data_IF_426851035447
#
_entry.id   IF_426851035447
#
_cell.length_a   1.000
_cell.length_b   1.000
_cell.length_c   1.000
_cell.angle_alpha   90.00
_cell.angle_beta   90.00
_cell.angle_gamma   90.00
#
_symmetry.space_group_name_H-M   'P 1'
#
loop_
_entity.id
_entity.type
_entity.pdbx_description
1 polymer ?
#
# COMPACT_ATOMS: atom_id res chain seq x y z
N UNK A 1 6.51 2.72 -41.15
CA UNK A 1 6.32 3.85 -40.07
C UNK A 1 6.42 4.19 -38.80
N UNK A 2 7.39 3.74 -37.99
CA UNK A 2 6.83 3.73 -37.14
C UNK A 2 5.82 4.54 -36.21
N UNK A 3 4.91 4.30 -35.83
CA UNK A 3 3.47 4.66 -34.73
C UNK A 3 4.35 6.10 -33.99
N UNK A 4 3.82 7.07 -34.53
CA UNK A 4 4.00 8.27 -33.82
C UNK A 4 3.66 8.21 -32.11
N UNK A 5 2.73 7.56 -31.88
CA UNK A 5 2.63 7.49 -30.21
C UNK A 5 3.74 6.25 -30.03
N UNK A 6 4.42 5.27 -30.45
CA UNK A 6 5.32 4.17 -30.02
C UNK A 6 6.49 5.13 -29.91
N UNK A 7 6.75 5.66 -31.10
CA UNK A 7 8.24 7.15 -30.92
C UNK A 7 8.07 7.70 -30.35
N UNK A 8 7.06 8.11 -29.47
CA UNK A 8 6.92 9.20 -28.58
C UNK A 8 7.13 8.49 -27.38
N UNK A 9 6.57 7.09 -26.78
CA UNK A 9 7.34 6.43 -25.73
C UNK A 9 8.32 5.97 -25.63
N UNK A 10 9.24 5.97 -26.52
CA UNK A 10 10.54 5.84 -26.39
C UNK A 10 11.48 6.68 -26.61
N UNK A 11 10.75 8.04 -26.77
CA UNK A 11 11.43 9.16 -26.79
C UNK A 11 11.32 9.78 -24.65
N UNK A 12 9.95 9.49 -24.32
CA UNK A 12 10.39 10.04 -22.80
C UNK A 12 10.33 9.03 -22.09
N UNK A 13 10.32 7.81 -22.18
CA UNK A 13 11.21 6.91 -21.72
C UNK A 13 12.66 7.56 -21.66
N UNK A 14 13.51 7.17 -22.66
CA UNK A 14 14.53 7.65 -22.82
C UNK A 14 15.20 9.05 -22.25
N UNK A 15 14.44 9.97 -21.76
CA UNK A 15 14.40 10.90 -20.88
C UNK A 15 13.90 11.10 -19.64
N UNK A 16 13.12 9.83 -19.15
CA UNK A 16 12.68 9.47 -17.98
C UNK A 16 11.61 10.51 -17.68
N UNK A 17 10.53 10.98 -18.85
CA UNK A 17 9.92 11.65 -18.54
C UNK A 17 8.22 10.73 -18.21
N UNK A 18 7.87 10.85 -16.55
CA UNK A 18 6.82 9.59 -16.52
C UNK A 18 5.51 10.00 -16.72
N UNK A 19 5.55 11.22 -16.65
CA UNK A 19 3.92 11.81 -17.21
C UNK A 19 3.70 11.53 -18.64
N UNK A 20 4.67 11.98 -19.82
CA UNK A 20 4.84 11.98 -21.25
C UNK A 20 4.57 10.40 -21.44
N UNK A 21 5.07 9.29 -20.82
CA UNK A 21 5.26 7.82 -20.78
C UNK A 21 3.64 7.12 -20.52
N UNK A 22 3.17 7.54 -19.34
CA UNK A 22 1.97 7.14 -19.45
C UNK A 22 0.95 8.24 -20.30
N UNK A 23 1.12 9.12 -20.61
CA UNK A 23 0.07 9.92 -22.04
C UNK A 23 0.50 8.77 -23.55
N UNK A 24 1.89 8.71 -23.71
CA UNK A 24 2.31 7.80 -24.99
C UNK A 24 1.61 6.27 -25.08
N UNK A 25 1.57 5.59 -23.95
CA UNK A 25 0.92 4.22 -23.38
C UNK A 25 -0.37 4.55 -23.92
N UNK A 26 -1.22 5.91 -22.88
CA UNK A 26 -2.47 5.58 -23.22
C UNK A 26 -2.86 5.83 -24.31
N UNK A 27 -1.85 6.88 -25.76
CA UNK A 27 -2.32 7.02 -26.46
C UNK A 27 -2.48 5.81 -27.82
N UNK A 28 -1.60 4.52 -27.56
CA UNK A 28 -1.43 3.49 -28.59
C UNK A 28 -2.88 2.94 -27.96
N UNK A 29 -3.01 1.77 -29.39
CA UNK A 29 -4.32 0.65 -29.20
C UNK A 29 -3.65 -0.32 -27.74
N UNK A 30 -4.48 -0.98 -27.48
CA UNK A 30 -4.57 -1.96 -26.06
C UNK A 30 -3.26 -3.09 -26.82
N UNK A 31 -3.41 -3.45 -28.17
CA UNK A 31 -2.85 -4.56 -28.36
C UNK A 31 -1.66 -4.33 -28.43
N UNK A 32 -1.62 -2.96 -28.84
CA UNK A 32 0.17 -2.80 -29.19
C UNK A 32 0.82 -2.57 -27.95
N UNK A 33 0.33 -2.13 -27.06
CA UNK A 33 0.79 -1.98 -25.60
C UNK A 33 1.08 -3.21 -25.46
N UNK A 34 0.71 -3.88 -25.53
CA UNK A 34 0.58 -5.37 -24.93
C UNK A 34 2.22 -5.78 -25.69
N UNK A 35 2.10 -5.92 -26.74
CA UNK A 35 3.30 -6.47 -27.70
C UNK A 35 4.59 -5.44 -27.65
N UNK A 36 4.31 -4.75 -26.92
CA UNK A 36 5.22 -3.56 -26.63
C UNK A 36 5.64 -4.38 -25.14
N UNK A 37 5.15 -4.69 -24.37
CA UNK A 37 5.46 -5.04 -23.17
C UNK A 37 6.74 -5.98 -22.82
N UNK A 38 7.25 -6.89 -23.33
CA UNK A 38 8.60 -7.95 -23.39
C UNK A 38 9.67 -6.61 -23.77
N UNK A 39 10.00 -5.37 -24.17
CA UNK A 39 10.35 -4.65 -25.03
C UNK A 39 10.90 -3.69 -23.54
N UNK A 40 9.75 -3.05 -23.10
CA UNK A 40 9.78 -2.21 -21.69
C UNK A 40 10.14 -2.64 -21.12
N UNK A 41 10.02 -4.31 -20.58
CA UNK A 41 10.01 -5.05 -19.47
C UNK A 41 12.01 -5.17 -19.31
N UNK A 42 12.48 -5.51 -20.82
CA UNK A 42 13.92 -5.15 -20.68
C UNK A 42 14.30 -4.36 -20.69
N UNK A 43 14.05 -2.86 -20.97
CA UNK A 43 14.41 -1.58 -20.56
C UNK A 43 14.00 -1.12 -19.00
N UNK A 44 13.26 -1.73 -18.34
CA UNK A 44 12.99 -1.46 -17.16
C UNK A 44 14.38 -2.43 -16.17
N UNK A 45 14.34 -3.61 -16.63
CA UNK A 45 15.39 -4.38 -15.76
C UNK A 45 17.02 -3.66 -15.93
N UNK A 46 17.02 -3.06 -17.56
CA UNK A 46 18.53 -2.80 -17.40
C UNK A 46 18.43 -1.03 -16.96
N UNK A 47 17.33 -0.73 -16.99
CA UNK A 47 17.44 0.61 -15.94
C UNK A 47 17.62 0.34 -14.45
N UNK A 48 17.25 -1.01 -13.79
CA UNK A 48 17.33 -1.06 -12.36
C UNK A 48 18.91 -2.08 -12.23
N UNK A 49 18.96 -2.95 -13.45
CA UNK A 49 20.73 -3.23 -13.03
C UNK A 49 21.80 -2.09 -12.74
N UNK A 50 21.67 -0.80 -13.61
CA UNK A 50 22.25 0.14 -13.94
C UNK A 50 22.41 1.46 -12.53
N UNK A 51 23.04 1.83 -11.44
CA UNK A 51 23.12 2.63 -10.30
C UNK A 51 23.48 3.85 -11.09
N UNK A 52 24.39 3.76 -12.03
CA UNK A 52 25.27 5.40 -12.30
C UNK A 52 24.88 5.71 -13.71
N UNK A 53 24.56 4.78 -14.84
CA UNK A 53 24.53 5.57 -16.31
C UNK A 53 26.03 5.20 -16.78
N UNK A 54 26.17 4.97 -18.17
CA UNK A 54 25.85 4.96 -19.41
C UNK A 54 26.37 3.87 -20.57
N UNK A 55 25.36 4.08 -21.78
CA UNK A 55 25.80 2.83 -22.70
C UNK A 55 25.19 3.88 -24.34
N UNK A 56 25.81 3.24 -25.16
CA UNK A 56 25.71 3.90 -26.27
C UNK A 56 25.63 2.87 -27.57
N UNK A 57 25.92 2.96 -28.79
CA UNK A 57 24.78 2.94 -30.14
C UNK A 57 24.31 1.66 -30.46
N UNK A 58 24.08 0.90 -29.71
CA UNK A 58 24.28 -1.11 -30.14
C UNK A 58 22.58 -0.99 -29.17
N UNK A 59 22.18 -0.30 -28.01
CA UNK A 59 21.09 -0.52 -27.71
C UNK A 59 21.17 -0.51 -26.28
N UNK A 60 21.56 0.65 -26.15
CA UNK A 60 22.28 1.08 -24.67
C UNK A 60 22.26 2.43 -24.64
N UNK A 61 22.49 3.02 -22.85
CA UNK A 61 21.67 4.50 -22.73
C UNK A 61 22.59 5.30 -22.05
N UNK A 62 22.39 6.32 -22.76
CA UNK A 62 23.56 7.56 -22.84
C UNK A 62 23.36 8.87 -22.05
N UNK A 63 23.52 8.53 -20.79
CA UNK A 63 23.32 9.44 -20.02
C UNK A 63 23.44 8.77 -17.93
N UNK A 64 23.67 9.61 -17.29
CA UNK A 64 23.82 9.55 -15.78
C UNK A 64 22.02 9.19 -15.99
N UNK A 65 21.44 8.02 -15.19
CA UNK A 65 20.38 7.48 -14.59
C UNK A 65 20.12 8.11 -13.54
N UNK A 66 18.91 9.02 -13.48
CA UNK A 66 18.30 9.58 -12.25
C UNK A 66 16.84 9.07 -12.12
N UNK A 67 16.58 8.78 -10.98
CA UNK A 67 15.36 8.46 -10.16
C UNK A 67 14.11 8.29 -10.99
N UNK A 68 14.20 9.45 -11.67
CA UNK A 68 12.54 9.14 -12.56
C UNK A 68 12.55 8.40 -13.69
N UNK A 69 13.89 8.28 -13.92
CA UNK A 69 14.02 6.82 -15.20
C UNK A 69 13.49 5.77 -14.79
N UNK A 70 13.35 5.35 -13.73
CA UNK A 70 12.68 4.37 -12.81
C UNK A 70 11.48 4.33 -12.79
N UNK A 71 10.92 5.61 -12.62
CA UNK A 71 9.69 5.95 -12.29
C UNK A 71 9.13 5.70 -13.72
N UNK A 72 9.47 5.78 -15.07
CA UNK A 72 9.11 6.40 -16.12
C UNK A 72 8.99 4.54 -16.89
N UNK A 73 9.84 4.04 -16.72
CA UNK A 73 10.12 2.55 -16.77
C UNK A 73 9.13 1.99 -16.14
N UNK A 74 8.66 2.17 -15.29
CA UNK A 74 7.56 1.22 -14.32
C UNK A 74 6.06 2.07 -15.00
N UNK A 75 6.07 3.33 -14.97
CA UNK A 75 4.74 3.69 -15.95
C UNK A 75 4.60 2.71 -17.35
N UNK A 76 5.82 2.39 -17.79
CA UNK A 76 5.26 1.82 -19.13
C UNK A 76 5.20 0.10 -19.47
N UNK A 77 6.09 -0.41 -18.37
CA UNK A 77 5.94 -1.48 -17.95
C UNK A 77 4.59 -1.46 -17.15
N UNK A 78 3.92 -1.13 -16.43
CA UNK A 78 2.39 -0.73 -16.11
C UNK A 78 1.76 -0.55 -17.06
N UNK A 79 1.51 0.31 -17.82
CA UNK A 79 0.74 0.45 -19.23
C UNK A 79 0.54 -0.45 -20.12
N UNK A 80 1.71 -1.23 -20.49
CA UNK A 80 1.58 -2.42 -20.94
C UNK A 80 1.49 -3.50 -20.63
N UNK A 81 0.87 -3.96 -19.33
CA UNK A 81 0.33 -4.84 -18.52
C UNK A 81 -1.03 -5.26 -19.12
N UNK A 82 -1.13 -6.05 -18.38
CA UNK A 82 -2.95 -6.61 -18.38
C UNK A 82 -3.07 -5.95 -16.56
N UNK A 83 -4.25 -6.31 -16.27
CA UNK A 83 -4.60 -6.52 -14.82
C UNK A 83 -3.85 -6.93 -14.20
N UNK A 84 -3.92 -8.25 -14.13
CA UNK A 84 -3.45 -9.82 -13.66
C UNK A 84 -1.85 -8.96 -13.42
N UNK A 85 -1.19 -9.16 -14.45
CA UNK A 85 -0.17 -8.47 -14.76
C UNK A 85 0.78 -7.16 -13.80
N UNK A 86 0.13 -6.18 -13.64
CA UNK A 86 -0.28 -5.25 -13.14
C UNK A 86 0.05 -5.32 -11.66
N UNK A 87 -1.26 -5.72 -11.16
CA UNK A 87 -1.53 -5.49 -9.36
C UNK A 87 -0.57 -6.92 -9.37
N UNK A 88 0.59 -7.48 -9.95
CA UNK A 88 1.47 -8.11 -9.22
C UNK A 88 2.93 -7.61 -9.41
N UNK A 89 3.06 -6.11 -10.21
CA UNK A 89 4.20 -5.45 -10.16
C UNK A 89 4.09 -4.72 -8.77
N UNK A 90 4.66 -5.42 -7.73
CA UNK A 90 5.15 -4.51 -6.78
C UNK A 90 6.66 -5.07 -6.23
N UNK A 91 7.64 -4.03 -5.66
CA UNK A 91 7.43 -3.13 -4.68
C UNK A 91 7.42 -1.92 -5.54
N UNK A 92 6.35 -0.81 -5.58
CA UNK A 92 6.24 0.22 -5.97
C UNK A 92 6.63 1.67 -5.06
N UNK A 93 7.65 2.46 -5.10
CA UNK A 93 8.09 3.38 -4.61
C UNK A 93 6.69 4.59 -4.61
N UNK A 94 6.83 5.31 -3.81
CA UNK A 94 5.78 6.81 -3.80
C UNK A 94 6.22 8.05 -4.35
N UNK A 95 6.04 8.47 -5.25
CA UNK A 95 4.28 8.48 -5.69
C UNK A 95 3.64 7.65 -6.43
N UNK A 96 4.53 6.64 -7.21
CA UNK A 96 3.98 5.78 -8.04
C UNK A 96 3.21 4.56 -8.24
N UNK A 97 3.39 4.32 -6.67
CA UNK A 97 2.43 3.13 -6.40
C UNK A 97 1.08 3.89 -6.29
N UNK A 98 0.90 4.95 -6.01
CA UNK A 98 -0.58 5.79 -5.52
C UNK A 98 -0.66 6.03 -7.16
N UNK A 99 -0.32 6.85 -7.84
CA UNK A 99 -0.03 7.82 -9.12
C UNK A 99 -0.60 6.68 -10.54
N UNK A 100 0.33 5.61 -10.34
CA UNK A 100 0.32 4.87 -11.86
C UNK A 100 -1.18 3.86 -11.88
N UNK A 101 -1.37 3.32 -10.96
CA UNK A 101 -2.45 2.53 -11.13
C UNK A 101 -3.80 3.17 -10.87
N UNK A 102 -3.94 4.89 -10.53
CA UNK A 102 -5.12 5.57 -11.00
C UNK A 102 -4.98 5.89 -12.39
N UNK A 103 -3.90 6.23 -13.05
CA UNK A 103 -4.07 6.72 -14.31
C UNK A 103 -4.28 5.62 -15.45
N UNK A 104 -3.77 4.42 -15.16
CA UNK A 104 -3.37 3.49 -16.29
C UNK A 104 -4.80 2.21 -15.90
N UNK A 105 -5.35 2.22 -14.32
CA UNK A 105 -6.26 1.14 -14.35
C UNK A 105 -7.28 1.97 -13.39
N UNK A 106 -7.91 3.13 -14.16
CA UNK A 106 -8.78 3.84 -12.66
C UNK A 106 -9.92 2.70 -12.47
N UNK A 107 -10.51 1.95 -13.29
CA UNK A 107 -11.73 1.27 -13.15
C UNK A 107 -11.34 -0.25 -11.92
N UNK A 108 -10.11 -0.41 -11.87
CA UNK A 108 -9.52 -1.66 -11.40
C UNK A 108 -8.52 -1.69 -9.59
N UNK A 109 -8.63 -0.50 -9.31
CA UNK A 109 -7.84 -0.22 -8.20
C UNK A 109 -8.37 -1.27 -6.71
N UNK A 110 -9.60 -1.96 -6.83
CA UNK A 110 -9.82 -3.18 -6.04
C UNK A 110 -9.08 -3.84 -6.23
N UNK A 111 -8.78 -4.36 -7.29
CA UNK A 111 -7.49 -5.64 -7.84
C UNK A 111 -6.35 -5.24 -7.36
N UNK A 112 -5.62 -4.27 -7.00
CA UNK A 112 -4.26 -3.96 -7.13
C UNK A 112 -4.49 -4.29 -5.31
N UNK A 113 -5.82 -3.60 -4.93
CA UNK A 113 -5.97 -3.53 -3.26
C UNK A 113 -6.36 -5.00 -2.48
N UNK A 114 -6.97 -5.59 -3.59
CA UNK A 114 -6.78 -7.30 -2.95
C UNK A 114 -6.00 -8.18 -3.27
N UNK A 115 -4.78 -7.84 -3.93
CA UNK A 115 -3.29 -8.63 -4.28
C UNK A 115 -2.38 -8.13 -3.57
N UNK A 116 -2.27 -6.88 -2.99
CA UNK A 116 -1.73 -6.49 -2.16
C UNK A 116 -1.75 -6.89 -1.22
N UNK A 117 -3.13 -6.60 -0.22
CA UNK A 117 -3.45 -7.20 1.07
C UNK A 117 -3.17 -8.48 1.21
N UNK A 118 -3.29 -9.43 -0.06
CA UNK A 118 -3.05 -10.80 -0.06
C UNK A 118 -1.85 -11.16 0.24
N UNK A 119 -0.61 -10.35 -0.45
CA UNK A 119 0.68 -10.37 -0.76
C UNK A 119 1.68 -10.07 0.76
N UNK A 120 0.69 -9.13 1.34
CA UNK A 120 1.22 -8.62 2.89
C UNK A 120 1.06 -9.98 3.81
N UNK A 121 -0.36 -10.33 3.77
CA UNK A 121 -0.96 -11.40 5.04
C UNK A 121 0.04 -12.60 4.61
N UNK A 122 0.53 -13.11 3.43
CA UNK A 122 1.07 -14.04 2.65
C UNK A 122 3.07 -14.02 3.39
N UNK A 123 3.32 -13.32 3.21
CA UNK A 123 4.70 -12.45 4.33
C UNK A 123 5.05 -11.01 4.35
N UNK A 124 4.27 -10.90 5.98
CA UNK A 124 4.35 -9.69 6.42
C UNK A 124 5.93 -8.93 6.29
N UNK A 125 7.00 -9.88 6.60
CA UNK A 125 7.97 -9.62 6.76
C UNK A 125 9.06 -9.38 5.73
N UNK A 126 8.36 -9.30 4.46
CA UNK A 126 9.13 -9.19 3.25
C UNK A 126 9.09 -7.23 3.09
N UNK A 127 9.46 -7.08 3.75
CA UNK A 127 9.33 -4.64 3.86
C UNK A 127 10.11 -4.45 2.61
N UNK A 128 10.93 -4.78 1.82
CA UNK A 128 11.81 -4.88 0.75
C UNK A 128 10.44 -4.90 -0.36
N UNK A 129 9.62 -5.93 -0.44
CA UNK A 129 8.58 -5.89 -1.41
C UNK A 129 7.33 -5.52 -1.15
N UNK A 130 6.99 -4.69 -0.09
CA UNK A 130 5.59 -4.47 0.33
C UNK A 130 5.55 -3.00 0.03
N UNK A 131 6.38 -1.79 -0.25
CA UNK A 131 6.61 -0.66 -0.73
C UNK A 131 5.52 -0.28 -1.19
N UNK A 132 5.04 1.06 -1.36
CA UNK A 132 3.92 1.27 -1.95
C UNK A 132 2.34 0.74 -2.01
N UNK A 133 2.39 -0.49 -0.87
CA UNK A 133 1.08 -0.89 -0.36
C UNK A 133 0.10 -0.03 -0.04
N UNK A 134 0.18 0.64 0.97
CA UNK A 134 0.18 2.26 1.80
C UNK A 134 -1.20 3.01 0.50
N UNK A 135 -0.73 2.94 -0.72
CA UNK A 135 -1.64 3.50 -1.64
C UNK A 135 -2.79 3.46 -1.54
N UNK A 136 -3.43 1.74 -1.58
CA UNK A 136 -4.86 1.82 -1.15
C UNK A 136 -5.49 2.81 -0.58
N UNK A 137 -4.42 3.16 0.74
CA UNK A 137 -5.41 3.62 1.88
C UNK A 137 -5.76 4.93 1.48
N UNK A 138 -4.88 5.99 0.28
CA UNK A 138 -5.16 6.92 -0.01
C UNK A 138 -6.19 6.89 -1.13
N UNK A 139 -6.53 5.98 -1.57
CA UNK A 139 -7.78 5.80 -2.61
C UNK A 139 -8.98 5.43 -2.09
N UNK A 140 -8.67 4.85 -1.00
CA UNK A 140 -9.98 4.88 -0.08
C UNK A 140 -10.25 6.18 0.65
N UNK A 141 -9.63 6.79 0.65
CA UNK A 141 -9.51 8.75 1.37
C UNK A 141 -10.18 9.35 0.38
N UNK A 142 -9.88 9.34 -1.14
CA UNK A 142 -9.95 9.88 -2.42
C UNK A 142 -11.22 9.19 -2.54
N UNK A 143 -12.15 8.21 -1.51
CA UNK A 143 -13.52 7.61 -2.52
C UNK A 143 -13.63 7.08 -3.84
N UNK A 144 -12.26 6.36 -4.06
CA UNK A 144 -11.98 5.66 -5.64
C UNK A 144 -12.26 4.47 -5.55
N UNK A 145 -12.03 3.86 -4.02
CA UNK A 145 -12.74 2.32 -3.81
C UNK A 145 -13.02 2.56 -2.45
N UNK A 146 -13.85 1.58 -1.96
CA UNK A 146 -14.25 1.26 -0.59
C UNK A 146 -13.09 0.83 0.05
N UNK A 147 -12.99 1.54 1.19
CA UNK A 147 -12.05 1.49 2.42
C UNK A 147 -11.58 -0.31 2.33
N UNK A 148 -10.35 -0.83 2.69
CA UNK A 148 -9.93 -2.45 2.38
C UNK A 148 -10.41 -3.07 3.90
N UNK A 149 -11.17 -3.96 3.65
CA UNK A 149 -11.72 -4.90 4.74
C UNK A 149 -10.83 -6.23 4.92
N UNK A 150 -9.88 -6.21 4.17
CA UNK A 150 -8.72 -7.54 4.05
C UNK A 150 -8.29 -7.64 5.43
N UNK A 151 -7.55 -9.05 5.41
CA UNK A 151 -7.25 -9.14 6.61
C UNK A 151 -5.31 -8.65 6.77
N UNK A 152 -5.30 -8.51 5.24
CA UNK A 152 -3.92 -8.38 5.24
C UNK A 152 -3.79 -6.73 5.00
N UNK A 153 -5.06 -5.69 4.45
CA UNK A 153 -4.79 -4.37 5.10
C UNK A 153 -5.22 -4.00 6.62
N UNK A 154 -5.91 -4.69 7.21
CA UNK A 154 -6.43 -4.07 8.57
C UNK A 154 -4.66 -4.48 9.28
N UNK A 155 -4.17 -5.96 8.77
CA UNK A 155 -3.03 -5.79 9.81
C UNK A 155 -2.04 -4.71 8.76
N UNK A 156 -1.83 -4.56 7.98
CA UNK A 156 -0.72 -3.72 7.42
C UNK A 156 -0.78 -2.00 7.62
N UNK A 157 -1.74 -1.62 7.77
CA UNK A 157 -2.55 -0.65 8.38
C UNK A 157 -1.87 -0.38 10.04
N UNK A 158 -2.50 -1.25 10.85
CA UNK A 158 -1.86 -0.89 11.85
C UNK A 158 -0.27 -1.76 12.08
N UNK A 159 0.84 -2.66 11.30
CA UNK A 159 1.45 -2.40 11.28
C UNK A 159 3.14 -1.21 10.76
N UNK A 160 2.92 -1.44 9.76
CA UNK A 160 3.43 -0.93 8.69
C UNK A 160 3.27 0.33 8.18
N UNK A 161 1.66 1.14 8.09
CA UNK A 161 1.80 1.73 7.13
C UNK A 161 2.48 2.96 7.15
N UNK A 162 2.91 3.85 6.20
CA UNK A 162 4.31 4.58 5.95
C UNK A 162 3.94 5.83 7.36
N UNK A 163 4.83 6.04 8.22
CA UNK A 163 5.00 7.57 9.00
C UNK A 163 3.73 7.33 10.10
N UNK A 164 3.52 5.47 10.74
CA UNK A 164 2.80 4.83 11.65
C UNK A 164 3.41 4.50 12.70
N UNK A 165 4.33 4.86 12.92
CA UNK A 165 5.72 4.60 13.82
C UNK A 165 5.62 4.41 15.27
N UNK A 166 4.71 5.10 15.97
CA UNK A 166 3.58 4.72 16.95
C UNK A 166 2.29 5.21 17.01
N UNK A 167 1.67 5.03 18.34
CA UNK A 167 0.34 5.39 18.49
C UNK A 167 0.05 6.97 17.88
N UNK A 168 0.48 8.05 18.28
CA UNK A 168 0.37 9.38 17.68
C UNK A 168 0.74 9.95 16.05
N UNK A 169 1.24 9.02 15.93
CA UNK A 169 1.51 8.99 14.10
C UNK A 169 0.79 7.62 13.50
N UNK A 170 0.01 6.52 14.00
CA UNK A 170 -0.86 6.22 13.33
C UNK A 170 -2.38 7.29 13.85
N UNK A 171 -3.00 7.82 15.23
CA UNK A 171 -3.42 8.32 14.65
C UNK A 171 -3.70 9.24 14.19
N UNK A 172 -2.79 10.31 14.07
CA UNK A 172 -2.49 11.82 12.94
C UNK A 172 -2.71 11.42 11.28
N UNK A 173 -2.15 9.86 10.92
CA UNK A 173 -2.41 8.95 9.82
C UNK A 173 -4.57 8.61 9.92
N UNK A 174 -4.60 8.29 10.79
CA UNK A 174 -5.96 7.93 10.70
C UNK A 174 -7.01 9.00 10.58
N UNK A 175 -6.72 9.87 11.05
CA UNK A 175 -7.63 11.08 11.42
C UNK A 175 -7.56 12.05 10.01
N UNK A 176 -6.14 11.95 9.19
CA UNK A 176 -6.09 12.53 7.97
C UNK A 176 -7.21 11.56 6.58
N UNK A 177 -7.66 10.33 7.36
CA UNK A 177 -8.11 9.45 6.22
C UNK A 177 -9.41 8.71 7.39
N UNK A 178 -9.93 9.48 7.50
CA UNK A 178 -11.44 8.83 8.44
C UNK A 178 -12.30 8.11 8.36
N UNK A 179 -12.48 7.51 6.66
CA UNK A 179 -13.16 6.44 6.36
C UNK A 179 -11.99 5.10 6.81
N UNK A 180 -10.89 4.96 7.15
CA UNK A 180 -10.24 3.81 7.58
C UNK A 180 -10.28 3.56 9.21
N UNK A 181 -10.74 4.69 10.09
CA UNK A 181 -11.11 4.77 11.16
C UNK A 181 -12.32 3.89 11.45
N UNK A 182 -13.72 3.57 10.27
CA UNK A 182 -14.87 3.60 10.17
C UNK A 182 -15.18 2.40 9.83
N UNK A 183 -14.14 2.10 8.59
CA UNK A 183 -14.22 0.80 8.43
C UNK A 183 -13.17 -0.12 8.37
N UNK A 184 -11.83 0.22 8.04
CA UNK A 184 -10.81 -0.62 7.82
C UNK A 184 -10.05 -0.93 9.18
N UNK A 185 -9.64 -0.46 10.04
CA UNK A 185 -9.67 -0.44 11.59
C UNK A 185 -10.60 -0.95 12.09
N UNK A 186 -12.12 -1.02 11.99
CA UNK A 186 -12.81 -1.64 13.39
C UNK A 186 -12.39 -3.05 12.97
N UNK A 187 -11.68 -3.20 12.20
CA UNK A 187 -12.31 -5.23 12.09
C UNK A 187 -10.78 -5.58 12.35
N UNK A 188 -10.00 -5.02 13.29
CA UNK A 188 -8.92 -5.45 14.22
C UNK A 188 -8.91 -6.08 14.99
N UNK A 189 -11.13 -6.19 15.62
CA UNK A 189 -11.53 -7.12 16.57
C UNK A 189 -11.92 -8.11 15.80
N UNK A 190 -11.91 -8.66 14.37
CA UNK A 190 -12.53 -9.12 13.72
C UNK A 190 -11.42 -10.40 12.95
N UNK A 191 -9.71 -9.53 13.02
CA UNK A 191 -9.11 -10.04 12.44
C UNK A 191 -7.23 -11.10 13.07
N UNK A 192 -7.33 -12.06 12.90
CA UNK A 192 -6.20 -12.87 14.21
C UNK A 192 -4.86 -12.42 13.65
N UNK A 193 -4.04 -12.19 14.45
CA UNK A 193 -2.46 -11.83 14.23
C UNK A 193 -2.19 -12.44 13.36
N UNK A 194 -0.95 -12.77 12.76
CA UNK A 194 0.48 -13.58 11.77
C UNK A 194 1.54 -13.39 12.42
N UNK A 195 2.62 -14.39 12.65
CA UNK A 195 3.75 -14.03 12.63
C UNK A 195 4.30 -12.93 11.78
N UNK A 196 5.00 -11.81 12.84
CA UNK A 196 5.44 -10.37 12.18
C UNK A 196 4.53 -9.14 11.80
N UNK A 197 2.79 -9.77 12.01
CA UNK A 197 2.09 -8.60 11.96
C UNK A 197 0.81 -8.89 12.95
N UNK A 198 0.34 -8.30 14.13
CA UNK A 198 -0.65 -8.68 15.15
C UNK A 198 -0.31 -7.20 15.95
N UNK A 199 -1.81 -7.10 16.66
CA UNK A 199 -1.53 -6.07 17.35
C UNK A 199 -1.34 -6.16 18.60
N UNK A 200 -0.94 -7.07 19.38
CA UNK A 200 0.27 -7.55 20.73
C UNK A 200 1.49 -7.68 20.16
N UNK A 201 1.93 -8.10 19.03
CA UNK A 201 3.34 -8.21 18.80
C UNK A 201 3.85 -6.94 17.81
N UNK A 202 3.12 -5.62 17.85
CA UNK A 202 3.23 -4.42 17.36
C UNK A 202 3.32 -3.98 18.75
N UNK A 203 2.33 -3.15 19.63
CA UNK A 203 2.49 -2.98 20.91
C UNK A 203 3.53 -3.57 21.94
N UNK A 204 4.05 -5.13 21.93
CA UNK A 204 5.41 -5.34 22.33
C UNK A 204 6.73 -4.57 22.07
N UNK A 205 6.44 -3.81 20.63
CA UNK A 205 7.88 -3.36 20.21
C UNK A 205 7.19 -1.32 20.33
N UNK A 206 6.61 -1.30 20.96
CA UNK A 206 6.28 0.22 21.31
C UNK A 206 6.13 0.67 22.71
N UNK A 207 6.67 1.82 22.96
CA UNK A 207 6.93 2.17 24.37
C UNK A 207 4.77 2.79 25.17
N UNK A 208 5.00 2.57 26.46
CA UNK A 208 3.84 2.59 27.04
C UNK A 208 3.19 3.87 26.65
N UNK A 209 2.03 4.19 26.73
CA UNK A 209 1.15 5.49 26.06
C UNK A 209 1.43 5.80 25.34
N UNK A 210 1.94 5.00 24.28
CA UNK A 210 1.85 5.52 22.69
C UNK A 210 1.45 4.31 22.10
N UNK A 211 0.64 2.99 22.21
CA UNK A 211 0.37 2.04 21.81
C UNK A 211 -0.99 1.57 21.10
N UNK A 212 -1.49 0.69 20.76
CA UNK A 212 -2.79 0.32 20.45
C UNK A 212 -3.61 0.67 21.35
N UNK A 213 -3.24 -0.21 22.53
CA UNK A 213 -4.17 -0.59 23.55
C UNK A 213 -4.41 0.82 24.66
N UNK A 214 -3.38 1.73 24.55
CA UNK A 214 -3.07 2.71 25.86
C UNK A 214 -3.05 4.38 25.07
N UNK A 215 -2.91 4.09 24.02
CA UNK A 215 -3.03 5.54 23.39
C UNK A 215 -4.13 5.49 22.13
N UNK A 216 -4.12 4.50 21.00
CA UNK A 216 -5.33 5.14 19.67
C UNK A 216 -6.16 4.66 19.95
N UNK A 217 -6.65 3.48 20.92
CA UNK A 217 -8.13 2.67 20.66
C UNK A 217 -8.27 4.06 22.20
N UNK A 218 -8.19 4.52 23.09
CA UNK A 218 -8.37 5.39 24.24
C UNK A 218 -8.58 6.70 23.55
N UNK A 219 -7.81 7.51 22.57
CA UNK A 219 -7.86 8.38 22.12
C UNK A 219 -9.28 8.88 20.80
N UNK A 220 -9.31 7.24 20.05
CA UNK A 220 -10.11 7.56 19.53
C UNK A 220 -12.05 7.72 20.34
N UNK A 221 -11.94 7.04 21.41
CA UNK A 221 -13.39 7.00 22.07
C UNK A 221 -13.22 8.24 22.67
N UNK A 222 -12.30 9.08 23.50
CA UNK A 222 -12.37 10.02 23.97
C UNK A 222 -12.55 11.11 22.46
N UNK A 223 -12.24 10.88 21.38
CA UNK A 223 -12.19 12.03 20.03
C UNK A 223 -14.05 11.72 19.50
N UNK A 224 -14.50 11.20 19.93
CA UNK A 224 -15.61 10.50 19.60
C UNK A 224 -15.81 9.97 18.55
N UNK A 225 -14.81 8.99 17.58
CA UNK A 225 -15.13 8.64 16.70
C UNK A 225 -15.13 7.09 16.93
N UNK A 226 -15.36 6.29 18.06
CA UNK A 226 -15.49 5.09 18.49
C UNK A 226 -16.23 5.73 20.25
N UNK A 227 -17.36 4.41 20.12
CA UNK A 227 -17.37 4.51 21.28
C UNK A 227 -17.30 3.25 22.44
N UNK A 228 -17.35 3.88 23.81
CA UNK A 228 -16.56 2.66 24.64
C UNK A 228 -17.37 1.42 24.30
N UNK A 229 -18.64 1.13 23.78
CA UNK A 229 -19.44 0.45 24.10
C UNK A 229 -19.54 -0.71 22.78
N UNK A 230 -19.02 -0.02 21.63
CA UNK A 230 -18.80 -0.49 20.49
C UNK A 230 -16.63 -1.27 21.03
N UNK A 231 -16.44 -0.54 21.64
CA UNK A 231 -14.99 -1.20 21.61
C UNK A 231 -15.09 -2.44 22.30
N UNK A 232 -15.93 -2.12 23.68
CA UNK A 232 -16.53 -3.87 24.85
C UNK A 232 -16.88 -4.83 23.99
N UNK A 233 -17.92 -4.33 22.79
CA UNK A 233 -18.52 -5.72 21.69
C UNK A 233 -17.48 -6.30 21.26
N UNK A 234 -16.51 -4.90 20.49
CA UNK A 234 -15.41 -5.78 19.78
C UNK A 234 -14.52 -6.80 20.54
N UNK A 235 -14.17 -6.24 21.89
CA UNK A 235 -13.48 -6.86 22.61
C UNK A 235 -13.92 -8.40 22.79
N UNK A 236 -15.34 -8.45 23.44
CA UNK A 236 -15.94 -9.67 23.78
C UNK A 236 -16.17 -10.78 22.00
N UNK A 237 -16.95 -10.27 20.96
CA UNK A 237 -16.78 -11.60 19.57
C UNK A 237 -15.64 -11.41 19.40
N UNK A 238 -13.87 -11.04 19.25
CA UNK A 238 -12.83 -11.32 19.60
C UNK A 238 -12.18 -12.29 20.57
N UNK A 239 -12.63 -12.34 21.57
CA UNK A 239 -12.65 -13.24 22.68
C UNK A 239 -13.00 -14.59 22.39
N UNK A 240 -14.16 -13.97 22.06
CA UNK A 240 -15.48 -15.53 22.15
C UNK A 240 -15.31 -16.24 20.49
N UNK A 241 -14.46 -15.82 19.44
CA UNK A 241 -13.93 -16.33 18.28
C UNK A 241 -12.65 -17.52 18.46
N UNK A 242 -12.04 -17.18 19.67
CA UNK A 242 -11.11 -18.50 20.43
C UNK A 242 -10.08 -18.05 19.23
N UNK A 243 -9.04 -16.95 19.74
CA UNK A 243 -8.11 -16.14 19.26
C UNK A 243 -6.49 -17.15 19.84
N UNK A 244 -5.48 -16.49 19.20
CA UNK A 244 -4.30 -17.10 19.67
C UNK A 244 -4.07 -16.62 21.47
N UNK A 245 -3.37 -17.61 22.39
CA UNK A 245 -3.78 -17.28 23.59
C UNK A 245 -2.71 -15.63 23.74
N UNK A 246 -2.00 -15.48 23.01
CA UNK A 246 -1.04 -14.29 23.21
C UNK A 246 -1.68 -12.65 23.03
N UNK A 247 -2.79 -12.88 21.60
CA UNK A 247 -3.55 -11.67 21.18
C UNK A 247 -4.66 -11.55 22.11
N UNK A 248 -5.41 -13.27 22.89
CA UNK A 248 -5.75 -13.01 23.94
C UNK A 248 -5.99 -12.60 25.21
N UNK A 249 -4.88 -12.25 25.39
CA UNK A 249 -4.03 -11.39 26.27
C UNK A 249 -3.88 -9.72 26.29
N UNK A 250 -3.93 -9.72 25.29
CA UNK A 250 -3.71 -7.99 24.98
C UNK A 250 -5.39 -7.73 24.47
N UNK A 251 -6.49 -7.82 23.89
CA UNK A 251 -7.41 -7.92 24.25
C UNK A 251 -8.24 -7.93 25.72
N UNK A 252 -7.91 -8.77 26.50
CA UNK A 252 -7.75 -8.39 28.14
C UNK A 252 -7.48 -7.53 28.67
N UNK A 253 -5.96 -6.79 28.30
CA UNK A 253 -5.58 -5.76 28.68
C UNK A 253 -6.29 -4.38 28.34
N UNK A 254 -6.72 -4.70 26.69
CA UNK A 254 -7.19 -3.18 26.71
C UNK A 254 -8.66 -3.34 27.14
N UNK A 255 -10.08 -4.16 27.64
CA UNK A 255 -10.59 -4.09 28.18
C UNK A 255 -10.57 -3.75 29.47
N UNK A 256 -9.54 -3.69 30.44
CA UNK A 256 -9.33 -3.07 31.55
C UNK A 256 -8.79 -1.86 31.30
N UNK A 257 -8.20 -1.23 30.21
CA UNK A 257 -7.82 0.17 29.84
C UNK A 257 -9.68 1.01 29.74
N UNK A 258 -10.48 -0.01 28.94
CA UNK A 258 -11.75 0.68 28.37
C UNK A 258 -12.60 0.75 29.38
N UNK A 259 -12.75 0.06 30.16
CA UNK A 259 -13.05 -0.19 31.74
C UNK A 259 -13.39 0.76 32.82
N UNK A 260 -11.37 1.56 32.59
CA UNK A 260 -11.41 2.82 33.60
C UNK A 260 -12.31 3.85 33.61
N UNK A 261 -12.92 4.77 34.17
CA UNK A 261 -13.48 6.10 34.02
C UNK A 261 -12.34 6.95 33.36
N UNK A 262 -12.70 8.11 32.36
CA UNK A 262 -12.01 8.76 31.65
C UNK A 262 -11.42 9.88 33.02
N UNK A 263 -10.38 10.03 33.47
CA UNK A 263 -9.75 11.24 34.06
C UNK A 263 -10.44 12.78 33.53
#
# INVERSE_FOLDING_TARGET
>A
MLDTAEARLWAALRAGRRDDVVHAVLALPQDRRRRLRPHVRRHDRLVSSEPIGAHAPTGEWDGELRPWHHSAATAAVLGGSTVDQAVTYAPLDLPDARDLPKALFPGHLEAFTREWSARFLRNPKAWDRLRGIEAQFDWAHEGLIPAPVDPGAVLFLITRAQGTLDGPDLLRYLEARPVLIDVTLRRIFDVDGIPGASLAQRDQAIAEGRRMDDFVIPELIHRGHWTADFVRDGIDRALARGQTPYLARWFAGLAAQVSRPAE
#
